data_IF_020139280760
#
_entry.id   IF_020139280760
#
_cell.length_a   1.000
_cell.length_b   1.000
_cell.length_c   1.000
_cell.angle_alpha   90.00
_cell.angle_beta   90.00
_cell.angle_gamma   90.00
#
_symmetry.space_group_name_H-M   'P 1'
#
loop_
_entity.id
_entity.type
_entity.pdbx_description
1 polymer ?
#
# COMPACT_ATOMS: atom_id res chain seq x y z
N UNK A 1 5.79 -16.93 27.57
CA UNK A 1 6.75 -16.50 26.30
C UNK A 1 5.96 -16.90 25.34
N UNK A 2 4.72 -17.84 24.80
CA UNK A 2 4.24 -18.27 23.88
C UNK A 2 3.37 -17.36 23.67
N UNK A 3 3.10 -16.06 23.79
CA UNK A 3 2.39 -15.55 22.90
C UNK A 3 3.08 -14.42 22.44
N UNK A 4 3.81 -13.89 22.23
CA UNK A 4 4.74 -12.82 21.54
C UNK A 4 5.34 -13.60 20.36
N UNK A 5 5.42 -14.53 20.30
CA UNK A 5 6.22 -15.63 19.49
C UNK A 5 4.79 -15.68 18.67
N UNK A 6 3.83 -16.31 18.87
CA UNK A 6 2.46 -16.29 18.00
C UNK A 6 2.00 -15.64 17.07
N UNK A 7 2.21 -14.22 17.95
CA UNK A 7 2.07 -12.56 17.34
C UNK A 7 2.69 -12.49 16.54
N UNK A 8 4.21 -12.88 16.04
CA UNK A 8 5.08 -12.79 14.81
C UNK A 8 4.70 -13.71 13.92
N UNK A 9 4.68 -14.64 14.21
CA UNK A 9 4.49 -15.61 13.01
C UNK A 9 3.19 -15.92 12.32
N UNK A 10 2.02 -16.11 13.36
CA UNK A 10 0.91 -16.86 12.95
C UNK A 10 -0.43 -15.62 12.63
N UNK A 11 0.04 -14.62 12.93
CA UNK A 11 -0.59 -13.18 12.73
C UNK A 11 -0.99 -12.53 11.45
N UNK A 12 -1.30 -12.83 10.35
CA UNK A 12 -1.43 -11.64 9.40
C UNK A 12 -1.78 -9.84 9.44
N UNK A 13 -0.84 -9.36 9.40
CA UNK A 13 -1.24 -7.49 10.03
C UNK A 13 -1.54 -6.58 8.54
N UNK A 14 -2.93 -6.69 8.41
CA UNK A 14 -3.10 -6.00 7.10
C UNK A 14 -2.36 -4.56 7.21
N UNK A 15 -1.81 -4.11 6.07
CA UNK A 15 -1.30 -2.66 5.87
C UNK A 15 -2.33 -1.62 5.76
N UNK A 16 -3.51 -2.11 5.37
CA UNK A 16 -4.71 -1.31 5.25
C UNK A 16 -6.15 -0.94 6.03
N UNK A 17 -5.65 -2.33 6.39
CA UNK A 17 -7.88 -2.85 7.27
C UNK A 17 -7.36 -1.88 8.52
N UNK A 18 -9.21 -1.78 8.78
CA UNK A 18 -9.79 -1.22 9.25
C UNK A 18 -9.58 -2.28 10.41
N UNK A 19 -9.49 -1.89 12.31
CA UNK A 19 -9.94 -2.49 13.31
C UNK A 19 -10.78 -2.16 14.33
N UNK A 20 -11.51 -1.47 14.10
CA UNK A 20 -12.48 -0.28 14.81
C UNK A 20 -13.63 -1.38 14.87
N UNK A 21 -14.47 -1.18 16.11
CA UNK A 21 -15.20 -2.06 16.48
C UNK A 21 -16.65 -1.18 15.42
N UNK A 22 -17.48 -2.56 14.98
CA UNK A 22 -18.46 -1.78 14.27
C UNK A 22 -18.97 -0.49 14.84
N UNK A 23 -19.31 -0.30 16.26
CA UNK A 23 -19.77 1.18 16.62
C UNK A 23 -18.84 2.14 16.55
N UNK A 24 -17.67 1.72 16.76
CA UNK A 24 -16.71 2.88 16.74
C UNK A 24 -16.37 2.97 15.03
N UNK A 25 -16.32 2.29 13.91
CA UNK A 25 -16.61 2.54 12.29
C UNK A 25 -17.37 3.45 12.14
N UNK A 26 -18.74 3.40 12.71
CA UNK A 26 -19.96 3.91 12.64
C UNK A 26 -19.99 5.71 13.13
N UNK A 27 -19.31 5.56 14.49
CA UNK A 27 -18.35 6.52 14.79
C UNK A 27 -18.05 7.52 13.85
N UNK A 28 -16.66 7.16 13.56
CA UNK A 28 -15.62 7.61 12.53
C UNK A 28 -16.40 7.62 10.86
N UNK A 29 -17.71 7.67 11.12
CA UNK A 29 -18.36 8.21 9.45
C UNK A 29 -17.71 6.85 8.72
N UNK A 30 -18.03 5.90 8.92
CA UNK A 30 -17.73 4.57 7.88
C UNK A 30 -16.64 4.69 7.16
N UNK A 31 -15.28 4.33 7.45
CA UNK A 31 -14.25 4.93 6.32
C UNK A 31 -14.23 3.65 5.32
N UNK A 32 -14.04 4.28 3.89
CA UNK A 32 -13.99 3.24 3.13
C UNK A 32 -12.44 2.69 2.96
N UNK A 33 -12.27 1.55 3.12
CA UNK A 33 -10.86 0.89 2.74
C UNK A 33 -10.43 0.74 1.72
N UNK A 34 -10.89 1.43 0.19
CA UNK A 34 -10.56 1.43 -0.91
C UNK A 34 -9.81 2.78 -1.18
N UNK A 35 -10.60 3.64 -0.71
CA UNK A 35 -10.14 5.27 -0.58
C UNK A 35 -8.61 5.02 0.26
N UNK A 36 -8.71 4.38 1.65
CA UNK A 36 -7.40 4.29 2.32
C UNK A 36 -6.47 3.45 1.58
N UNK A 37 -6.58 2.37 0.96
CA UNK A 37 -5.36 1.43 0.06
C UNK A 37 -5.34 2.49 -0.94
N UNK A 38 -5.68 3.58 -1.57
CA UNK A 38 -5.88 4.45 -2.65
C UNK A 38 -4.90 5.52 -2.51
N UNK A 39 -4.94 6.22 -0.87
CA UNK A 39 -3.95 7.11 -0.18
C UNK A 39 -2.93 6.25 -0.10
N UNK A 40 -2.92 5.06 0.41
CA UNK A 40 -1.46 4.44 0.83
C UNK A 40 -0.30 4.08 -0.72
N UNK A 41 -1.51 3.78 -1.62
CA UNK A 41 -1.06 3.74 -3.04
C UNK A 41 -0.16 5.15 -3.63
N UNK A 42 -1.13 5.95 -3.81
CA UNK A 42 -0.31 7.25 -3.93
C UNK A 42 0.69 7.81 -3.20
N UNK A 43 0.99 7.50 -1.69
CA UNK A 43 2.10 7.62 -0.87
C UNK A 43 3.14 7.21 -1.59
N UNK A 44 3.34 6.08 -1.79
CA UNK A 44 4.51 5.05 -2.09
C UNK A 44 4.61 5.46 -3.44
N UNK A 45 3.77 5.52 -4.39
CA UNK A 45 3.87 6.23 -6.11
C UNK A 45 4.68 7.48 -5.45
N UNK A 46 4.30 8.41 -4.94
CA UNK A 46 5.02 10.13 -4.81
C UNK A 46 6.54 9.98 -3.79
N UNK A 47 6.90 8.46 -3.17
CA UNK A 47 8.30 8.41 -3.01
C UNK A 47 8.79 7.71 -3.58
N UNK A 48 8.45 6.92 -5.22
CA UNK A 48 9.22 6.04 -5.89
C UNK A 48 10.11 6.73 -6.55
N UNK A 49 11.81 6.07 -6.29
CA UNK A 49 12.98 6.78 -7.20
C UNK A 49 13.08 5.50 -8.64
N UNK A 50 13.93 6.44 -9.50
CA UNK A 50 14.19 5.68 -10.90
C UNK A 50 15.13 4.67 -10.32
N UNK A 51 14.62 3.23 -10.81
CA UNK A 51 15.47 1.98 -10.19
C UNK A 51 16.22 1.95 -11.76
N UNK A 52 16.00 2.42 -12.46
CA UNK A 52 17.01 1.93 -14.12
C UNK A 52 17.67 3.62 -13.93
N UNK A 53 18.57 3.49 -14.57
CA UNK A 53 19.42 4.68 -15.26
C UNK A 53 18.40 5.13 -16.43
N UNK A 54 19.04 6.72 -16.85
CA UNK A 54 18.58 7.72 -17.40
C UNK A 54 18.35 6.99 -19.16
N UNK A 55 19.65 6.65 -18.90
CA UNK A 55 19.87 6.47 -20.74
C UNK A 55 19.07 4.81 -21.12
N UNK A 56 18.83 3.79 -20.67
CA UNK A 56 18.06 2.66 -20.36
C UNK A 56 16.42 2.66 -20.17
N UNK A 57 16.52 3.96 -19.40
CA UNK A 57 15.06 4.41 -19.24
C UNK A 57 14.42 4.83 -20.53
N UNK A 58 15.11 5.94 -21.40
CA UNK A 58 15.13 6.77 -22.40
C UNK A 58 15.13 5.57 -23.90
N UNK A 59 16.26 4.42 -23.80
CA UNK A 59 15.70 3.11 -24.45
C UNK A 59 14.86 2.58 -24.31
N UNK A 60 14.27 2.09 -23.76
CA UNK A 60 13.07 1.55 -23.53
C UNK A 60 11.58 2.28 -24.05
N UNK A 61 11.92 3.66 -23.52
CA UNK A 61 10.31 4.46 -24.22
C UNK A 61 10.34 4.55 -25.31
N UNK A 62 11.46 4.35 -26.32
CA UNK A 62 11.67 4.77 -27.40
C UNK A 62 11.47 3.38 -27.99
N UNK A 63 11.91 2.12 -27.81
CA UNK A 63 11.26 0.92 -27.90
C UNK A 63 9.86 0.68 -27.91
N UNK A 64 9.75 0.84 -26.75
CA UNK A 64 8.00 0.75 -26.66
C UNK A 64 7.02 1.71 -26.70
N UNK A 65 5.69 1.27 -26.99
CA UNK A 65 4.98 1.68 -26.86
C UNK A 65 3.83 2.11 -25.34
N UNK A 66 4.91 2.78 -24.25
CA UNK A 66 3.99 2.31 -22.91
C UNK A 66 2.68 3.67 -22.83
N UNK A 67 2.30 3.47 -22.48
CA UNK A 67 0.68 3.89 -21.48
C UNK A 67 0.50 4.12 -19.90
N UNK A 68 0.46 5.30 -19.97
CA UNK A 68 0.56 5.78 -18.56
C UNK A 68 -1.04 6.25 -17.75
#
# INVERSE_FOLDING_TARGET
AQTLALMQTDYVYPAVADRLSPKEWAEVGKPDLIARARARKERILASAEPLVDAATDRAIRAAFRIHF
#
